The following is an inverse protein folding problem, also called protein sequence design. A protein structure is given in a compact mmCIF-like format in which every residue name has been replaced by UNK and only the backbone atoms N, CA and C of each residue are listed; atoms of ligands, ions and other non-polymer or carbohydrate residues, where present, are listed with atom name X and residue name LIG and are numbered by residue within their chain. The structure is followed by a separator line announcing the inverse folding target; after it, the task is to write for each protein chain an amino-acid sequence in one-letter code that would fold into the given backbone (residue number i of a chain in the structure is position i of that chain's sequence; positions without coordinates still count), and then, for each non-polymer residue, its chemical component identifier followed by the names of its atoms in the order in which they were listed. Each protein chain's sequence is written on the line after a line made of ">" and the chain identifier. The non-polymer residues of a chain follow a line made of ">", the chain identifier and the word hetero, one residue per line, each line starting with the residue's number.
data_IF_886195849399
#
_entry.id   IF_886195849399
#
_cell.length_a   1.000
_cell.length_b   1.000
_cell.length_c   1.000
_cell.angle_alpha   90.00
_cell.angle_beta   90.00
_cell.angle_gamma   90.00
#
_symmetry.space_group_name_H-M   'P 1'
#
loop_
_entity.id
_entity.type
_entity.pdbx_description
1 polymer ?
#
# COMPACT_ATOMS: atom_id res chain seq x y z
N UNK A 1 20.44 2.75 10.63
CA UNK A 1 19.60 1.70 10.77
C UNK A 1 18.08 1.81 10.78
N UNK A 2 17.81 2.73 12.50
CA UNK A 2 16.33 2.90 13.05
C UNK A 2 15.55 3.99 12.28
N UNK A 3 16.00 5.04 11.62
CA UNK A 3 15.51 6.03 10.68
C UNK A 3 14.78 5.21 9.50
N UNK A 4 15.76 4.56 8.90
CA UNK A 4 15.53 4.00 7.74
C UNK A 4 14.37 2.80 8.25
N UNK A 5 14.45 1.73 8.97
CA UNK A 5 12.83 0.93 9.04
C UNK A 5 11.82 1.99 9.58
N UNK A 6 11.55 3.25 10.07
CA UNK A 6 10.75 3.91 10.70
C UNK A 6 10.58 4.42 9.46
N UNK A 7 10.88 5.15 8.16
CA UNK A 7 10.47 5.76 7.07
C UNK A 7 9.55 4.87 6.42
N UNK A 8 10.68 3.30 6.49
CA UNK A 8 9.98 2.72 5.48
C UNK A 8 8.92 1.82 6.39
N UNK A 9 8.40 1.72 7.26
CA UNK A 9 7.00 1.97 7.97
C UNK A 9 6.16 2.63 7.84
N UNK A 10 6.68 3.64 7.83
CA UNK A 10 5.53 4.69 7.62
C UNK A 10 4.98 4.77 6.16
N UNK A 11 5.88 4.18 5.05
CA UNK A 11 5.40 4.41 3.86
C UNK A 11 4.57 2.79 3.63
N UNK A 12 5.02 1.71 4.27
CA UNK A 12 3.60 0.65 4.39
C UNK A 12 2.27 1.15 4.89
N UNK A 13 2.15 1.70 5.72
CA UNK A 13 1.13 2.29 6.67
C UNK A 13 0.22 2.83 5.45
N UNK A 14 0.66 4.03 5.14
CA UNK A 14 0.33 4.94 3.96
C UNK A 14 -0.02 3.99 2.75
N UNK A 15 0.63 3.61 2.02
CA UNK A 15 0.31 2.65 1.12
C UNK A 15 -0.81 0.98 1.02
N UNK A 16 -1.17 0.87 2.64
CA UNK A 16 -1.97 -0.23 3.11
C UNK A 16 -3.17 0.46 3.33
N UNK A 17 -3.23 2.03 4.38
CA UNK A 17 -3.95 2.45 4.38
C UNK A 17 -5.19 3.38 2.93
N UNK A 18 -4.12 3.13 1.88
CA UNK A 18 -4.67 4.16 0.69
C UNK A 18 -5.31 2.61 0.08
N UNK A 19 -4.07 1.21 0.05
CA UNK A 19 -5.08 0.35 -0.77
C UNK A 19 -6.73 -0.11 -0.28
N UNK A 20 -6.51 0.08 1.00
CA UNK A 20 -7.96 -0.38 2.05
C UNK A 20 -8.79 0.79 1.35
N UNK A 21 -8.96 2.04 1.85
CA UNK A 21 -9.18 3.30 1.22
C UNK A 21 -10.16 2.94 -0.39
N UNK A 22 -9.13 2.51 -1.27
CA UNK A 22 -9.92 2.12 -2.92
C UNK A 22 -10.78 0.99 -2.42
N UNK A 23 -10.30 -0.70 -1.85
CA UNK A 23 -10.83 -1.08 -1.93
C UNK A 23 -12.23 -1.12 -1.35
N UNK A 24 -12.32 -0.30 -0.08
CA UNK A 24 -13.70 0.12 0.35
C UNK A 24 -14.75 0.68 -0.72
N UNK A 25 -13.91 1.60 -1.46
CA UNK A 25 -14.53 2.03 -2.75
C UNK A 25 -15.27 1.61 -3.71
N UNK A 26 -14.75 0.41 -3.77
CA UNK A 26 -15.68 -0.47 -4.65
C UNK A 26 -16.42 -1.37 -4.43
N UNK A 27 -17.10 -1.25 -2.65
CA UNK A 27 -18.47 -1.80 -2.78
C UNK A 27 -19.72 -1.26 -3.26
N UNK A 28 -19.14 0.19 -2.95
CA UNK A 28 -20.21 1.35 -3.06
C UNK A 28 -20.73 1.42 -4.54
N UNK A 29 -22.52 1.39 -4.41
CA UNK A 29 -23.33 1.54 -5.62
C UNK A 29 -22.99 3.07 -6.19
N UNK A 30 -22.13 3.21 -7.38
CA UNK A 30 -22.65 4.26 -8.13
C UNK A 30 -21.09 5.14 -7.67
N UNK A 31 -19.89 4.52 -7.49
CA UNK A 31 -19.06 5.01 -6.66
C UNK A 31 -17.54 5.61 -8.29
N UNK A 32 -17.77 6.73 -7.93
CA UNK A 32 -16.68 7.79 -9.22
C UNK A 32 -15.41 7.72 -8.53
N UNK A 33 -14.48 7.85 -8.87
CA UNK A 33 -14.17 7.16 -10.29
C UNK A 33 -14.38 5.71 -10.78
N UNK A 34 -14.63 5.40 -11.82
CA UNK A 34 -15.08 4.17 -12.15
C UNK A 34 -14.36 2.73 -11.89
N UNK A 35 -15.14 1.56 -11.24
CA UNK A 35 -14.62 0.38 -10.82
C UNK A 35 -13.34 -0.19 -10.87
N UNK A 36 -12.96 -0.09 -12.22
CA UNK A 36 -12.09 -0.70 -13.03
C UNK A 36 -10.59 0.49 -12.49
N UNK A 37 -11.13 1.54 -12.31
CA UNK A 37 -9.91 2.82 -11.92
C UNK A 37 -9.52 2.79 -10.52
N UNK A 38 -10.29 2.52 -9.82
CA UNK A 38 -10.66 2.08 -8.55
C UNK A 38 -9.90 0.50 -8.06
N UNK A 39 -9.93 -0.20 -8.89
CA UNK A 39 -8.95 -1.64 -8.55
C UNK A 39 -7.55 -1.39 -8.89
N UNK A 40 -7.35 -0.82 -10.17
CA UNK A 40 -5.82 -0.16 -10.65
C UNK A 40 -5.12 0.51 -9.70
N UNK A 41 -5.96 1.13 -8.82
CA UNK A 41 -5.34 2.12 -7.73
C UNK A 41 -5.00 1.41 -6.43
N UNK A 42 -5.76 0.16 -6.10
CA UNK A 42 -5.84 -0.17 -5.12
C UNK A 42 -4.57 -1.50 -5.23
N UNK A 43 -4.60 -1.48 -6.73
CA UNK A 43 -3.44 -2.87 -6.92
C UNK A 43 -2.03 -2.13 -6.68
N UNK A 44 -2.25 -1.24 -7.48
CA UNK A 44 -0.85 0.06 -7.37
C UNK A 44 -0.38 0.44 -6.06
N UNK A 45 -1.67 0.90 -5.20
CA UNK A 45 -1.39 0.74 -3.85
C UNK A 45 -0.33 -0.67 -2.73
N UNK A 46 -1.49 -1.50 -2.75
CA UNK A 46 -1.19 -2.83 -2.06
C UNK A 46 0.33 -3.25 -2.91
N UNK A 47 0.62 -3.52 -4.26
CA UNK A 47 2.35 -4.04 -4.82
C UNK A 47 3.18 -2.81 -4.32
N UNK A 48 2.99 -1.04 -3.91
CA UNK A 48 4.16 -0.77 -2.82
C UNK A 48 4.09 -0.88 -2.14
N UNK A 49 3.18 -1.28 -1.33
CA UNK A 49 2.88 -1.41 0.19
C UNK A 49 4.05 -3.05 0.43
N UNK A 50 3.47 -4.12 -0.66
CA UNK A 50 4.36 -5.05 -0.67
C UNK A 50 5.68 -5.12 -0.49
N UNK A 51 6.18 -4.18 -1.68
CA UNK A 51 7.89 -3.89 -2.47
C UNK A 51 8.32 -3.61 -1.13
N UNK A 52 7.40 -2.32 -0.42
CA UNK A 52 8.22 -1.63 0.67
C UNK A 52 8.44 -2.64 2.13
N UNK A 53 7.38 -3.59 2.32
CA UNK A 53 7.61 -4.64 2.95
C UNK A 53 8.50 -5.40 2.52
N UNK A 54 8.66 -5.79 1.35
CA UNK A 54 9.89 -7.14 1.06
C UNK A 54 11.18 -5.99 1.54
N UNK A 55 11.52 -4.92 0.78
CA UNK A 55 12.73 -4.31 1.14
C UNK A 55 12.94 -4.38 2.38
N UNK A 56 12.22 -3.83 3.60
CA UNK A 56 11.79 -3.90 5.30
C UNK A 56 12.41 -5.01 5.32
N UNK A 57 11.89 -6.07 4.81
CA UNK A 57 12.26 -7.74 5.30
C UNK A 57 13.21 -8.14 5.33
N UNK A 58 13.60 -7.66 3.97
CA UNK A 58 15.20 -7.94 3.15
C UNK A 58 16.62 -7.27 4.11
N UNK A 59 16.13 -5.94 4.93
CA UNK A 59 16.45 -5.28 5.34
C UNK A 59 17.29 -5.86 6.85
N UNK A 60 15.91 -6.13 7.44
CA UNK A 60 16.18 -7.05 8.49
C UNK A 60 16.86 -8.22 8.83
N UNK A 61 16.23 -8.77 7.57
CA UNK A 61 17.05 -10.30 7.44
C UNK A 61 18.73 -10.03 7.26
N UNK A 62 19.07 -8.79 6.06
CA UNK A 62 20.62 -9.23 6.05
C UNK A 62 21.49 -7.91 7.10
N UNK A 63 20.91 -8.18 8.27
CA UNK A 63 21.44 -7.11 9.46
C UNK A 63 21.48 -7.76 10.84
#
# INVERSE_FOLDING_TARGET
>A
MSVFLFVFMCIVIVFTGGSIHYARQLGYAGSYPPKHVLKQKALVCAAGAGISLLILLLTLFLL
#
